data_IF_990957765826
#
_entry.id   IF_990957765826
#
_cell.length_a   1.000
_cell.length_b   1.000
_cell.length_c   1.000
_cell.angle_alpha   90.00
_cell.angle_beta   90.00
_cell.angle_gamma   90.00
#
_symmetry.space_group_name_H-M   'P 1'
#
loop_
_entity.id
_entity.type
_entity.pdbx_description
1 polymer ?
#
# COMPACT_ATOMS: atom_id res chain seq x y z
N UNK A 1 35.38 1.09 0.48
CA UNK A 1 34.33 -0.71 1.19
C UNK A 1 33.29 -0.71 -0.31
N UNK A 2 33.91 -0.56 -1.34
CA UNK A 2 32.95 -0.41 -2.38
C UNK A 2 33.21 -1.65 -3.10
N UNK A 3 32.39 -2.81 -3.37
CA UNK A 3 32.14 -4.08 -4.38
C UNK A 3 31.70 -3.12 -5.72
N UNK A 4 32.92 -3.39 -6.79
CA UNK A 4 32.87 -3.37 -8.02
C UNK A 4 32.36 -4.61 -8.55
N UNK A 5 31.02 -5.48 -8.56
CA UNK A 5 30.74 -6.11 -9.23
C UNK A 5 30.83 -6.58 -10.71
N UNK A 6 31.58 -7.16 -11.26
CA UNK A 6 32.05 -7.74 -12.53
C UNK A 6 31.03 -7.48 -13.75
N UNK A 7 30.86 -6.86 -15.05
CA UNK A 7 30.78 -6.99 -15.73
C UNK A 7 31.39 -7.46 -16.85
N UNK A 8 31.16 -8.46 -16.98
CA UNK A 8 32.17 -9.41 -18.22
C UNK A 8 32.01 -8.49 -19.87
N UNK A 9 32.76 -8.11 -20.16
CA UNK A 9 32.94 -7.72 -21.49
C UNK A 9 32.72 -8.77 -22.75
N UNK A 10 31.25 -9.20 -23.13
CA UNK A 10 31.61 -10.28 -24.19
C UNK A 10 31.42 -9.58 -25.71
N UNK A 11 32.96 -10.25 -26.16
CA UNK A 11 34.02 -10.02 -27.36
C UNK A 11 32.57 -10.79 -28.50
N UNK A 12 32.19 -10.35 -29.64
CA UNK A 12 31.89 -11.41 -30.54
C UNK A 12 32.19 -10.53 -31.67
N UNK A 13 33.13 -11.07 -32.36
CA UNK A 13 32.84 -10.49 -34.06
C UNK A 13 32.05 -10.51 -34.90
N UNK A 14 32.21 -9.93 -35.81
CA UNK A 14 31.39 -10.21 -37.11
C UNK A 14 30.08 -11.02 -37.37
N UNK A 15 28.88 -10.27 -38.02
CA UNK A 15 27.81 -10.84 -38.36
C UNK A 15 26.95 -10.12 -37.93
N UNK A 16 26.44 -9.45 -39.59
CA UNK A 16 25.23 -9.04 -39.89
C UNK A 16 24.10 -9.76 -39.94
N UNK A 17 23.41 -9.99 -38.59
CA UNK A 17 21.84 -10.53 -38.64
C UNK A 17 21.40 -10.16 -37.48
N UNK A 18 20.25 -9.29 -37.79
CA UNK A 18 19.01 -9.42 -36.49
C UNK A 18 19.29 -8.26 -35.74
N UNK A 19 19.09 -7.08 -35.40
CA UNK A 19 18.84 -5.81 -33.82
C UNK A 19 17.56 -6.48 -33.82
N UNK A 20 16.58 -7.38 -33.65
CA UNK A 20 15.39 -7.17 -33.69
C UNK A 20 15.13 -8.22 -32.58
N UNK A 21 16.53 -9.40 -32.61
CA UNK A 21 16.03 -10.82 -31.77
C UNK A 21 17.26 -10.22 -30.53
N UNK A 22 18.24 -9.36 -30.10
CA UNK A 22 18.43 -8.63 -29.33
C UNK A 22 17.86 -7.88 -28.69
N UNK A 23 17.09 -7.01 -29.37
CA UNK A 23 16.44 -5.87 -28.85
C UNK A 23 15.23 -6.42 -27.70
N UNK A 24 14.54 -8.09 -28.29
CA UNK A 24 14.00 -8.34 -27.73
C UNK A 24 13.94 -9.25 -26.40
N UNK A 25 15.27 -9.94 -26.32
CA UNK A 25 15.81 -10.63 -25.71
C UNK A 25 16.30 -9.20 -24.14
N UNK A 26 16.54 -7.95 -24.53
CA UNK A 26 16.67 -6.58 -23.67
C UNK A 26 15.32 -6.42 -23.28
N UNK A 27 14.09 -6.58 -24.13
CA UNK A 27 12.57 -5.78 -23.27
C UNK A 27 12.34 -6.82 -22.53
N UNK A 28 12.63 -8.01 -22.83
CA UNK A 28 12.07 -9.29 -22.27
C UNK A 28 12.87 -9.24 -20.86
N UNK A 29 14.34 -9.36 -20.51
CA UNK A 29 14.68 -9.13 -19.81
C UNK A 29 14.45 -7.69 -18.35
N UNK A 30 14.24 -6.67 -19.32
CA UNK A 30 13.40 -5.00 -18.78
C UNK A 30 12.29 -5.78 -17.99
N UNK A 31 11.44 -6.45 -19.18
CA UNK A 31 9.91 -7.01 -18.62
C UNK A 31 9.99 -7.70 -17.24
N UNK A 32 11.10 -8.59 -17.10
CA UNK A 32 11.05 -9.45 -15.88
C UNK A 32 11.59 -8.62 -14.83
N UNK A 33 12.61 -7.97 -14.90
CA UNK A 33 13.16 -6.95 -13.79
C UNK A 33 12.17 -6.05 -13.23
N UNK A 34 11.53 -5.29 -14.05
CA UNK A 34 10.24 -4.74 -13.63
C UNK A 34 9.02 -5.55 -12.85
N UNK A 35 8.56 -6.42 -13.42
CA UNK A 35 7.80 -7.12 -12.78
C UNK A 35 7.98 -7.82 -11.35
N UNK A 36 9.47 -7.90 -11.44
CA UNK A 36 9.87 -8.25 -9.66
C UNK A 36 10.00 -7.42 -9.03
N UNK A 37 10.39 -6.16 -9.48
CA UNK A 37 10.29 -5.04 -8.71
C UNK A 37 9.25 -4.15 -8.48
N UNK A 38 7.62 -4.36 -8.86
CA UNK A 38 6.44 -4.14 -8.87
C UNK A 38 6.14 -5.05 -8.04
N UNK A 39 6.27 -6.25 -8.12
CA UNK A 39 6.03 -7.63 -7.09
C UNK A 39 6.26 -7.23 -5.65
N UNK A 40 7.42 -6.88 -5.16
CA UNK A 40 8.20 -6.64 -4.06
C UNK A 40 7.55 -5.21 -3.33
N UNK A 41 7.13 -4.39 -4.19
CA UNK A 41 6.96 -3.25 -3.67
C UNK A 41 5.36 -3.43 -3.41
N UNK A 42 4.58 -3.91 -3.89
CA UNK A 42 3.02 -4.16 -3.90
C UNK A 42 3.05 -5.08 -2.43
N UNK A 43 4.21 -6.32 -2.09
CA UNK A 43 3.86 -6.77 -0.70
C UNK A 43 4.50 -5.60 0.47
N UNK A 44 5.33 -5.42 0.14
CA UNK A 44 5.76 -3.77 1.21
C UNK A 44 4.91 -2.78 1.31
N UNK A 45 4.25 -2.51 0.38
CA UNK A 45 3.07 -1.36 0.64
C UNK A 45 1.51 -2.24 1.72
N UNK A 46 1.68 -3.32 1.25
CA UNK A 46 0.57 -4.32 2.08
C UNK A 46 0.84 -4.51 3.12
N UNK A 47 2.38 -4.57 3.71
CA UNK A 47 2.93 -4.66 5.06
C UNK A 47 2.64 -3.43 5.55
N UNK A 48 2.84 -2.25 4.99
CA UNK A 48 3.24 -1.05 5.51
C UNK A 48 1.60 -0.48 6.24
N UNK A 49 1.18 -0.62 5.07
CA UNK A 49 -0.83 -0.38 5.29
C UNK A 49 -1.07 -1.15 6.36
N UNK A 50 -0.93 -2.74 6.97
CA UNK A 50 -1.34 -2.87 8.55
C UNK A 50 -0.82 -2.54 9.57
N UNK A 51 0.48 -2.06 9.01
CA UNK A 51 1.28 -1.14 10.67
C UNK A 51 0.69 -0.11 10.61
N UNK A 52 0.49 1.04 9.44
CA UNK A 52 -0.18 2.05 10.25
C UNK A 52 -1.84 1.51 10.58
N UNK A 53 -2.38 0.93 9.65
CA UNK A 53 -3.92 0.71 10.37
C UNK A 53 -3.60 0.49 12.10
N UNK A 54 -2.60 -0.29 12.42
CA UNK A 54 -2.50 -1.19 13.38
C UNK A 54 -2.26 -0.07 14.51
N UNK A 55 -1.11 0.95 14.24
CA UNK A 55 -1.03 2.33 14.90
C UNK A 55 -1.75 3.09 15.13
N UNK A 56 -2.50 3.24 13.85
CA UNK A 56 -4.18 4.69 14.34
C UNK A 56 -4.97 3.71 15.14
N UNK A 57 -5.32 2.56 15.18
CA UNK A 57 -6.11 1.26 16.17
C UNK A 57 -5.74 1.28 17.43
N UNK A 58 -4.94 1.41 17.36
CA UNK A 58 -4.05 1.75 19.02
C UNK A 58 -3.83 2.71 19.46
N UNK A 59 -3.48 4.06 18.94
CA UNK A 59 -3.44 5.43 19.69
C UNK A 59 -5.10 5.48 19.80
N UNK A 60 -6.01 5.19 18.76
CA UNK A 60 -7.35 5.20 19.04
C UNK A 60 -7.98 4.60 20.52
N UNK A 61 -7.58 3.46 20.98
CA UNK A 61 -7.91 2.85 22.25
C UNK A 61 -7.37 3.16 23.17
N UNK A 62 -6.05 3.38 23.18
CA UNK A 62 -5.47 4.24 24.40
C UNK A 62 -6.00 5.42 24.75
N UNK A 63 -6.65 6.41 23.77
CA UNK A 63 -7.43 7.80 24.22
C UNK A 63 -8.80 7.45 24.53
N UNK A 64 -9.31 6.28 23.78
CA UNK A 64 -10.65 6.24 24.27
C UNK A 64 -11.41 5.84 25.77
N UNK A 65 -10.52 5.31 26.64
CA UNK A 65 -10.47 5.30 28.16
C UNK A 65 -10.68 6.67 28.31
N UNK A 66 -10.06 8.03 27.90
CA UNK A 66 -10.18 9.68 28.29
C UNK A 66 -11.42 9.89 27.75
N UNK A 67 -11.60 9.76 26.62
CA UNK A 67 -12.94 10.07 25.48
C UNK A 67 -14.08 9.83 26.39
N UNK A 68 -14.32 8.55 27.18
CA UNK A 68 -15.47 7.64 27.67
C UNK A 68 -15.90 9.35 29.12
N UNK A 69 -14.97 9.11 30.01
CA UNK A 69 -14.98 9.69 30.82
C UNK A 69 -15.22 11.48 30.65
N UNK A 70 -14.62 12.00 29.98
CA UNK A 70 -14.65 13.45 29.44
C UNK A 70 -15.48 13.77 28.36
N UNK A 71 -16.16 13.38 27.52
CA UNK A 71 -16.29 13.48 26.09
C UNK A 71 -18.03 12.93 26.44
N UNK A 72 -18.31 11.46 26.82
CA UNK A 72 -19.43 10.73 27.54
C UNK A 72 -20.15 10.64 28.38
N UNK A 73 -19.88 11.40 29.49
CA UNK A 73 -19.92 11.65 31.05
C UNK A 73 -20.44 12.62 31.35
N UNK A 74 -20.23 13.55 29.77
CA UNK A 74 -20.71 15.00 29.93
C UNK A 74 -21.74 15.50 28.96
N UNK A 75 -22.71 16.31 29.43
CA UNK A 75 -23.92 16.56 28.00
C UNK A 75 -22.63 17.19 27.01
N UNK A 76 -23.21 16.66 25.74
CA UNK A 76 -22.69 16.37 24.50
C UNK A 76 -22.71 17.87 23.91
N UNK A 77 -21.59 18.38 23.81
CA UNK A 77 -21.31 20.04 23.07
C UNK A 77 -21.09 19.52 21.21
N UNK A 78 -21.32 20.33 20.36
CA UNK A 78 -21.20 20.18 18.84
C UNK A 78 -20.01 20.72 18.72
N UNK A 79 -18.85 20.89 19.66
CA UNK A 79 -17.55 20.85 19.55
C UNK A 79 -17.08 19.35 19.81
N UNK A 80 -17.44 18.19 20.38
CA UNK A 80 -17.27 16.71 21.04
C UNK A 80 -18.15 15.88 20.07
N UNK A 81 -19.40 16.94 19.55
CA UNK A 81 -19.75 15.76 18.55
C UNK A 81 -19.03 16.14 17.09
N UNK A 82 -18.38 17.19 16.49
CA UNK A 82 -17.64 16.90 15.30
C UNK A 82 -16.34 16.13 15.64
N UNK A 83 -15.78 16.72 16.68
CA UNK A 83 -14.20 15.60 17.49
C UNK A 83 -14.57 14.53 16.66
N UNK A 84 -15.71 13.86 17.36
CA UNK A 84 -16.33 12.43 17.83
C UNK A 84 -16.55 12.02 15.91
N UNK A 85 -16.81 12.91 15.18
CA UNK A 85 -17.03 12.51 14.13
C UNK A 85 -16.28 12.79 13.15
N UNK A 86 -15.00 13.77 13.06
CA UNK A 86 -14.08 13.30 12.29
C UNK A 86 -13.10 12.36 12.67
N UNK A 87 -13.28 11.86 13.99
CA UNK A 87 -12.17 10.45 14.47
C UNK A 87 -12.42 9.41 14.09
N UNK A 88 -14.07 9.36 13.88
CA UNK A 88 -14.41 7.90 13.75
C UNK A 88 -14.94 7.99 12.20
N UNK A 89 -15.15 8.93 11.45
CA UNK A 89 -15.29 8.50 9.87
C UNK A 89 -14.10 8.74 9.50
N UNK A 90 -12.59 9.32 9.53
CA UNK A 90 -11.46 9.24 9.54
C UNK A 90 -10.54 7.64 9.87
N UNK A 91 -11.45 7.00 11.07
CA UNK A 91 -10.87 5.88 11.29
C UNK A 91 -11.85 4.63 10.14
N UNK A 92 -12.75 4.88 9.89
CA UNK A 92 -13.46 4.15 8.44
C UNK A 92 -13.04 3.95 7.32
N UNK A 93 -13.31 5.45 6.73
CA UNK A 93 -11.98 6.09 5.84
C UNK A 93 -10.60 5.43 5.67
N UNK A 94 -9.44 5.47 6.64
CA UNK A 94 -8.43 4.54 6.56
C UNK A 94 -8.95 3.31 6.53
N UNK A 95 -9.62 2.75 7.21
CA UNK A 95 -9.84 1.15 7.23
C UNK A 95 -10.15 0.62 5.93
N UNK A 96 -10.97 1.60 5.03
CA UNK A 96 -12.00 1.03 4.12
C UNK A 96 -10.66 1.16 2.87
N UNK A 97 -10.11 2.13 3.02
CA UNK A 97 -8.75 2.16 1.72
C UNK A 97 -7.48 1.44 1.70
N UNK A 98 -8.06 0.71 3.23
CA UNK A 98 -6.72 -0.66 3.66
C UNK A 98 -7.74 -1.59 2.92
N UNK A 99 -8.46 -2.08 3.04
CA UNK A 99 -9.61 -3.29 2.56
C UNK A 99 -9.27 -3.36 1.06
N UNK A 100 -9.62 -2.10 0.47
CA UNK A 100 -9.79 -2.01 -1.09
C UNK A 100 -8.27 -1.96 -1.42
N UNK A 101 -7.22 -1.41 -1.15
CA UNK A 101 -5.90 -1.20 -1.40
C UNK A 101 -5.26 -2.56 -1.30
N UNK A 102 -5.31 -3.13 -0.36
CA UNK A 102 -4.91 -4.64 -0.08
C UNK A 102 -5.57 -5.68 -0.66
N UNK A 103 -4.55 -6.32 -1.26
CA UNK A 103 -5.68 -8.21 -1.72
C UNK A 103 -6.02 -8.43 -1.09
N UNK A 104 -6.26 -8.31 0.05
CA UNK A 104 -6.68 -9.31 1.57
C UNK A 104 -8.06 -9.55 0.87
N UNK A 105 -8.64 -8.55 0.28
CA UNK A 105 -10.50 -8.62 -0.55
C UNK A 105 -10.66 -9.56 -1.96
N UNK A 106 -10.97 -11.02 -1.82
CA UNK A 106 -11.63 -11.01 -3.48
C UNK A 106 -11.92 -10.44 -4.07
N UNK A 107 -11.81 -9.33 -5.45
CA UNK A 107 -11.77 -8.51 -5.73
C UNK A 107 -13.77 -8.18 -6.11
N UNK A 108 -14.55 -9.61 -6.05
CA UNK A 108 -16.21 -8.96 -5.89
C UNK A 108 -16.32 -8.37 -4.27
N UNK A 109 -16.07 -9.05 -3.35
CA UNK A 109 -16.25 -7.58 -2.38
C UNK A 109 -15.44 -6.78 -2.20
N UNK A 110 -14.41 -6.09 -2.75
CA UNK A 110 -13.89 -4.94 -3.09
C UNK A 110 -15.22 -3.82 -3.34
N UNK A 111 -14.93 -4.40 -4.75
CA UNK A 111 -16.46 -4.15 -5.87
C UNK A 111 -17.23 -3.20 -4.73
N UNK A 112 -18.19 -4.64 -4.18
CA UNK A 112 -19.51 -4.40 -3.01
C UNK A 112 -19.34 -3.01 -2.22
N UNK A 113 -18.05 -3.10 -1.31
CA UNK A 113 -17.51 -2.52 -0.87
C UNK A 113 -17.28 -0.90 -1.39
N UNK A 114 -16.73 -0.92 -2.23
CA UNK A 114 -16.87 0.44 -3.05
C UNK A 114 -18.04 0.87 -3.54
N UNK A 115 -19.16 0.20 -4.02
CA UNK A 115 -20.38 0.53 -4.38
C UNK A 115 -21.28 1.36 -3.10
N UNK A 116 -20.83 0.27 -2.12
CA UNK A 116 -21.65 1.12 -0.61
C UNK A 116 -21.53 2.63 -0.18
N UNK A 117 -20.10 3.23 -0.04
CA UNK A 117 -19.66 4.02 0.42
C UNK A 117 -19.50 5.09 -1.27
N UNK A 118 -20.40 5.22 -2.20
CA UNK A 118 -20.31 6.13 -3.28
C UNK A 118 -21.77 6.79 -3.19
#
# INVERSE_FOLDING_TARGET
MAQMAACPALYLPGGHTQPYSQLLAVKLHLMSTKLQSTLELLVLTNYMYLVIVTAVVYDHVLTFAGEVEYIWRRPWTWVSTIFVVIRYIGLCWIMTIGLIGSSFLPGPLATCVSLILK
#
